data_IF_793464639520
#
_entry.id   IF_793464639520
#
_cell.length_a   1.000
_cell.length_b   1.000
_cell.length_c   1.000
_cell.angle_alpha   90.00
_cell.angle_beta   90.00
_cell.angle_gamma   90.00
#
_symmetry.space_group_name_H-M   'P 1'
#
loop_
_entity.id
_entity.type
_entity.pdbx_description
1 polymer ?
#
# COMPACT_ATOMS: atom_id res chain seq x y z
N UNK A 1 -21.58 7.69 3.18
CA UNK A 1 -20.10 7.80 3.65
C UNK A 1 -19.82 7.03 4.18
N UNK A 2 -18.36 6.78 4.53
CA UNK A 2 -17.73 5.61 5.34
C UNK A 2 -16.14 6.21 5.57
N UNK A 3 -16.07 6.19 6.81
CA UNK A 3 -14.40 6.36 6.89
C UNK A 3 -13.19 5.27 6.94
N UNK A 4 -12.67 4.90 6.22
CA UNK A 4 -11.59 3.97 5.37
C UNK A 4 -10.36 5.31 5.72
N UNK A 5 -9.38 3.84 6.71
CA UNK A 5 -8.00 3.96 7.16
C UNK A 5 -7.40 3.31 5.86
N UNK A 6 -6.06 3.92 5.69
CA UNK A 6 -5.09 3.33 4.26
C UNK A 6 -3.79 2.71 5.30
N UNK A 7 -3.28 2.09 6.14
CA UNK A 7 -2.29 1.73 6.91
C UNK A 7 -1.50 1.52 5.83
N UNK A 8 -0.17 1.85 5.49
CA UNK A 8 0.92 1.01 4.92
C UNK A 8 1.77 0.27 5.89
N UNK A 9 2.17 -0.49 4.76
CA UNK A 9 2.80 -1.57 5.06
C UNK A 9 4.13 -2.13 4.08
N UNK A 10 5.59 -2.27 5.16
CA UNK A 10 6.44 -2.24 4.28
C UNK A 10 7.25 -3.43 4.76
N UNK A 11 7.54 -4.50 4.23
CA UNK A 11 8.00 -5.68 4.98
C UNK A 11 7.22 -6.54 6.28
N UNK A 12 7.94 -5.95 7.39
CA UNK A 12 7.49 -6.11 9.09
C UNK A 12 6.93 -5.09 9.00
N UNK A 13 7.22 -3.49 9.19
CA UNK A 13 6.79 -2.54 9.77
C UNK A 13 5.07 -1.75 8.75
N UNK A 14 4.46 -1.79 9.97
CA UNK A 14 3.47 -0.77 9.22
C UNK A 14 3.38 0.34 9.79
N UNK A 15 2.39 1.48 8.89
CA UNK A 15 2.67 2.62 9.48
C UNK A 15 1.08 2.91 9.90
N UNK A 16 0.33 2.76 10.90
CA UNK A 16 -0.90 3.22 10.89
C UNK A 16 -1.47 4.50 10.03
N UNK A 17 -3.09 4.30 9.70
CA UNK A 17 -3.45 5.94 9.13
C UNK A 17 -4.54 5.91 10.34
N UNK A 18 -4.05 7.31 11.41
CA UNK A 18 -5.31 7.52 12.12
C UNK A 18 -6.84 8.40 11.84
N UNK A 19 -5.91 8.93 10.76
CA UNK A 19 -7.12 9.89 10.21
C UNK A 19 -8.17 9.28 9.37
N UNK A 20 -7.92 8.61 8.29
CA UNK A 20 -8.94 7.85 7.08
C UNK A 20 -8.75 8.97 6.62
N UNK A 21 -10.37 8.39 5.74
CA UNK A 21 -11.10 9.28 4.50
C UNK A 21 -12.32 8.60 4.64
N UNK A 22 -13.51 9.80 4.21
CA UNK A 22 -14.95 9.70 4.45
C UNK A 22 -15.26 9.78 2.87
N UNK A 23 -15.18 8.41 1.79
CA UNK A 23 -15.36 7.89 0.74
C UNK A 23 -17.41 7.58 0.94
N UNK A 24 -17.27 8.10 -0.93
CA UNK A 24 -19.03 7.68 -0.66
C UNK A 24 -19.18 6.24 -1.61
N UNK A 25 -18.12 5.31 -1.91
CA UNK A 25 -18.28 4.07 -2.51
C UNK A 25 -16.91 3.02 -2.47
N UNK A 26 -17.06 1.72 -2.59
CA UNK A 26 -16.04 0.84 -2.55
C UNK A 26 -15.24 0.86 -3.81
N UNK A 27 -15.47 1.63 -4.26
CA UNK A 27 -14.63 2.15 -6.10
C UNK A 27 -14.16 3.20 -5.51
N UNK A 28 -14.35 4.18 -5.20
CA UNK A 28 -13.64 5.32 -4.72
C UNK A 28 -12.51 5.02 -3.58
N UNK A 29 -12.79 3.61 -2.83
CA UNK A 29 -12.18 3.54 -1.33
C UNK A 29 -10.43 2.63 -2.45
N UNK A 30 -11.16 2.09 -3.20
CA UNK A 30 -10.06 0.92 -4.18
C UNK A 30 -9.21 2.12 -5.14
N UNK A 31 -10.03 2.69 -5.30
CA UNK A 31 -9.52 3.86 -6.38
C UNK A 31 -7.92 4.73 -5.29
N UNK A 32 -8.09 5.12 -3.90
CA UNK A 32 -7.30 5.64 -3.39
C UNK A 32 -6.30 4.62 -3.15
N UNK A 33 -6.35 3.73 -2.38
CA UNK A 33 -5.95 2.07 -2.30
C UNK A 33 -4.94 1.99 -3.28
N UNK A 34 -5.41 2.11 -4.19
CA UNK A 34 -4.53 1.89 -5.69
C UNK A 34 -3.47 3.34 -5.62
N UNK A 35 -3.92 4.31 -5.84
CA UNK A 35 -2.85 6.00 -5.82
C UNK A 35 -2.02 5.73 -5.14
N UNK A 36 -2.47 5.28 -3.85
CA UNK A 36 -1.64 5.20 -2.34
C UNK A 36 -0.39 4.26 -2.68
N UNK A 37 -1.18 3.15 -3.04
CA UNK A 37 0.25 2.30 -3.07
C UNK A 37 1.13 2.55 -4.66
N UNK A 38 0.63 2.96 -5.22
CA UNK A 38 1.50 3.55 -6.22
C UNK A 38 2.74 4.52 -6.23
N UNK A 39 2.37 5.43 -5.07
CA UNK A 39 3.13 6.59 -4.51
C UNK A 39 3.79 5.99 -3.93
N UNK A 40 3.56 5.13 -2.83
CA UNK A 40 4.85 4.20 -1.92
C UNK A 40 5.36 3.20 -2.68
N UNK A 41 5.48 2.64 -3.63
CA UNK A 41 5.94 1.65 -4.83
C UNK A 41 7.32 2.85 -5.79
N UNK A 42 6.68 3.80 -6.39
CA UNK A 42 7.45 5.05 -6.59
C UNK A 42 8.77 5.06 -5.77
N UNK A 43 8.04 5.81 -4.58
CA UNK A 43 9.29 5.87 -3.83
C UNK A 43 10.22 4.80 -3.38
N UNK A 44 9.84 3.88 -2.79
CA UNK A 44 10.85 2.27 -2.35
C UNK A 44 11.37 1.93 -3.99
N UNK A 45 11.01 1.58 -4.72
CA UNK A 45 11.38 1.11 -6.18
C UNK A 45 12.60 2.14 -6.76
N UNK A 46 12.95 3.23 -6.36
CA UNK A 46 14.11 4.13 -6.33
C UNK A 46 15.35 3.65 -5.48
N UNK A 47 14.34 3.72 -4.43
CA UNK A 47 15.73 2.98 -3.36
C UNK A 47 16.17 1.64 -3.27
N UNK A 48 15.56 0.70 -4.50
CA UNK A 48 16.02 -0.67 -4.39
C UNK A 48 17.61 -0.80 -4.98
N UNK A 49 18.51 -1.56 -4.55
CA UNK A 49 19.57 -2.11 -5.11
C UNK A 49 19.46 -3.13 -5.99
N UNK A 50 20.20 -3.20 -6.89
CA UNK A 50 20.67 -4.62 -7.87
C UNK A 50 20.77 -5.38 -6.67
N UNK A 51 19.96 -7.07 -7.29
CA UNK A 51 19.97 -7.95 -6.27
C UNK A 51 19.69 -8.18 -4.65
N UNK A 52 19.34 -7.16 -4.30
CA UNK A 52 18.24 -7.11 -2.97
C UNK A 52 17.22 -8.08 -3.04
N UNK A 53 17.22 -8.64 -2.02
CA UNK A 53 15.69 -9.16 -1.32
C UNK A 53 14.47 -8.89 -2.07
N UNK A 54 13.87 -9.50 -2.58
CA UNK A 54 12.12 -8.99 -3.12
C UNK A 54 11.19 -8.13 -2.15
N UNK A 55 10.96 -6.83 -2.61
CA UNK A 55 10.77 -6.11 -1.36
C UNK A 55 8.23 -6.53 -1.85
N UNK A 56 7.81 -6.46 -1.15
CA UNK A 56 7.08 -6.27 -0.63
C UNK A 56 5.99 -5.20 0.37
N UNK A 57 5.47 -4.57 -0.32
CA UNK A 57 4.52 -3.18 -0.07
C UNK A 57 3.31 -3.66 0.17
N UNK A 58 2.36 -2.87 0.75
CA UNK A 58 1.18 -2.80 0.77
C UNK A 58 0.10 -1.88 1.36
N UNK A 59 -0.93 -1.33 0.90
CA UNK A 59 -1.86 -0.52 1.35
C UNK A 59 -2.89 -1.44 2.21
N UNK A 60 -3.46 -1.54 3.46
CA UNK A 60 -4.17 -2.22 4.35
C UNK A 60 -5.37 -1.13 4.24
N UNK A 61 -6.16 -1.40 3.27
CA UNK A 61 -7.67 -0.54 4.04
C UNK A 61 -8.65 -1.38 4.74
N UNK A 62 -9.14 -0.37 5.67
CA UNK A 62 -9.43 -0.69 6.96
C UNK A 62 -10.85 0.42 7.48
N UNK A 63 -12.24 -0.11 7.65
CA UNK A 63 -12.89 0.49 8.02
C UNK A 63 -12.98 0.28 9.64
N UNK A 64 -14.50 1.07 10.15
CA UNK A 64 -14.21 1.56 11.86
C UNK A 64 -14.53 -0.44 12.01
N UNK A 65 -15.47 -1.09 11.42
CA UNK A 65 -15.75 -2.65 11.18
C UNK A 65 -14.44 -3.66 11.15
N UNK A 66 -12.95 -3.06 10.76
CA UNK A 66 -12.17 -3.96 10.35
C UNK A 66 -11.60 -3.80 8.94
N UNK A 67 -10.99 -5.15 8.39
CA UNK A 67 -10.30 -5.05 7.36
C UNK A 67 -11.33 -5.05 6.26
N UNK A 68 -10.92 -4.61 4.77
CA UNK A 68 -12.06 -4.46 3.79
C UNK A 68 -11.27 -4.97 2.61
N UNK A 69 -9.65 -4.38 2.69
CA UNK A 69 -9.42 -3.98 1.30
C UNK A 69 -7.85 -4.73 1.76
N UNK A 70 -6.80 -5.06 0.60
CA UNK A 70 -5.33 -5.14 0.52
C UNK A 70 -5.12 -5.08 -0.48
N UNK A 71 -4.34 -4.12 -0.98
CA UNK A 71 -3.52 -3.83 -2.30
C UNK A 71 -1.92 -4.44 -2.16
N UNK A 72 -1.25 -5.04 -3.02
CA UNK A 72 -0.27 -5.26 -2.73
C UNK A 72 0.80 -5.05 -3.76
N UNK A 73 2.04 -4.81 -3.89
CA UNK A 73 3.04 -4.81 -4.95
C UNK A 73 4.87 -5.21 -4.52
N UNK A 74 4.69 -6.27 -5.48
CA UNK A 74 5.95 -6.75 -5.17
C UNK A 74 6.97 -6.77 -6.36
N UNK A 75 8.34 -6.30 -6.11
CA UNK A 75 8.98 -6.23 -6.73
C UNK A 75 10.64 -6.42 -6.72
N UNK A 76 11.34 -6.64 -7.81
CA UNK A 76 13.14 -6.53 -7.15
C UNK A 76 13.67 -6.92 -8.30
N UNK A 77 15.02 -6.59 -8.57
CA UNK A 77 15.76 -6.08 -9.61
C UNK A 77 16.80 -7.27 -9.62
N UNK A 78 17.22 -7.95 -10.78
CA UNK A 78 17.90 -9.09 -10.93
C UNK A 78 19.21 -8.57 -12.26
N UNK A 79 20.10 -8.46 -12.11
CA UNK A 79 21.38 -8.49 -12.65
C UNK A 79 21.30 -9.56 -13.58
N UNK A 80 21.11 -10.65 -14.84
CA UNK A 80 21.68 -11.09 -15.56
C UNK A 80 22.52 -11.32 -16.56
N UNK A 81 24.07 -12.33 -16.22
CA UNK A 81 25.02 -12.08 -17.26
C UNK A 81 25.04 -12.64 -18.51
#
# INVERSE_FOLDING_TARGET
MRRYFFDQREGDEMIPDEQGIDLVSLEAMQHEATLALALLARDEVRRCTIDAPARRLAINVRDEGGPVLRATFTFEIRRFQ
#
